data_IF_536880539152
#
_entry.id   IF_536880539152
#
_cell.length_a   1.000
_cell.length_b   1.000
_cell.length_c   1.000
_cell.angle_alpha   90.00
_cell.angle_beta   90.00
_cell.angle_gamma   90.00
#
_symmetry.space_group_name_H-M   'P 1'
#
loop_
_entity.id
_entity.type
_entity.pdbx_description
1 polymer ?
#
# COMPACT_ATOMS: atom_id res chain seq x y z
N UNK A 1 -18.28 -12.99 3.39
CA UNK A 1 -17.34 -12.07 3.67
C UNK A 1 -16.76 -11.05 2.87
N UNK A 2 -17.77 -10.32 3.15
CA UNK A 2 -17.65 -9.02 2.33
C UNK A 2 -16.47 -7.97 2.66
N UNK A 3 -15.46 -8.18 2.26
CA UNK A 3 -14.18 -7.44 2.19
C UNK A 3 -14.50 -5.91 2.68
N UNK A 4 -14.31 -5.32 3.92
CA UNK A 4 -14.61 -4.17 4.20
C UNK A 4 -13.74 -3.44 3.47
N UNK A 5 -14.07 -2.19 2.54
CA UNK A 5 -12.88 -1.31 2.02
C UNK A 5 -11.99 -1.18 3.05
N UNK A 6 -11.71 -0.91 4.44
CA UNK A 6 -10.51 -0.80 5.27
C UNK A 6 -9.87 -1.82 5.15
N UNK A 7 -10.43 -3.17 4.84
CA UNK A 7 -9.35 -3.95 4.77
C UNK A 7 -8.86 -4.37 3.40
N UNK A 8 -9.61 -3.99 2.22
CA UNK A 8 -8.99 -4.14 0.95
C UNK A 8 -8.16 -3.17 0.82
N UNK A 9 -7.97 -1.62 1.45
CA UNK A 9 -6.85 -0.84 1.09
C UNK A 9 -6.00 -1.61 2.01
N UNK A 10 -6.01 -1.52 3.24
CA UNK A 10 -4.93 -2.47 3.77
C UNK A 10 -4.27 -3.74 3.28
N UNK A 11 -4.85 -4.56 2.27
CA UNK A 11 -4.22 -5.81 1.28
C UNK A 11 -3.74 -5.28 0.60
N UNK A 12 -3.90 -3.90 -0.33
CA UNK A 12 -3.34 -3.00 -1.43
C UNK A 12 -1.75 -2.23 -0.86
N UNK A 13 -1.91 -2.13 0.32
CA UNK A 13 -0.70 -1.81 1.18
C UNK A 13 0.51 -2.64 1.18
N UNK A 14 -0.73 -3.34 1.81
CA UNK A 14 0.65 -4.41 2.33
C UNK A 14 1.55 -5.44 1.25
N UNK A 15 0.47 -5.23 -0.31
CA UNK A 15 1.07 -5.79 -1.55
C UNK A 15 2.30 -4.84 -2.17
N UNK A 16 1.66 -3.40 -2.11
CA UNK A 16 2.67 -2.54 -2.64
C UNK A 16 3.78 -2.55 -1.44
N UNK A 17 3.74 -2.46 -0.46
CA UNK A 17 4.97 -3.06 0.76
C UNK A 17 6.24 -3.83 0.11
N UNK A 18 5.16 -5.05 -0.11
CA UNK A 18 5.98 -6.20 -0.62
C UNK A 18 7.14 -6.02 -2.11
N UNK A 19 6.55 -5.45 -2.82
CA UNK A 19 6.98 -4.87 -4.22
C UNK A 19 7.63 -4.31 -4.11
N UNK A 20 7.64 -3.37 -2.95
CA UNK A 20 8.90 -2.78 -2.61
C UNK A 20 10.25 -3.03 -2.55
N UNK A 21 9.87 -3.75 -1.19
CA UNK A 21 11.04 -4.70 -1.14
C UNK A 21 11.66 -5.99 -2.27
N UNK A 22 10.61 -6.11 -3.12
CA UNK A 22 11.24 -6.76 -4.00
C UNK A 22 12.00 -5.76 -5.18
N UNK A 23 11.41 -4.89 -5.33
CA UNK A 23 12.53 -4.07 -6.28
C UNK A 23 13.77 -3.51 -5.56
N UNK A 24 13.47 -3.00 -4.14
CA UNK A 24 15.12 -3.12 -3.24
C UNK A 24 15.90 -4.02 -3.20
N UNK A 25 15.01 -5.39 -3.74
CA UNK A 25 16.29 -6.73 -3.41
C UNK A 25 17.14 -6.66 -4.75
N UNK A 26 15.91 -6.18 -5.92
CA UNK A 26 16.82 -6.05 -7.43
C UNK A 26 17.72 -5.17 -7.36
N UNK A 27 18.11 -4.35 -6.11
CA UNK A 27 18.51 -2.97 -6.51
C UNK A 27 17.71 -2.37 -7.77
N UNK A 28 16.36 -2.17 -7.98
CA UNK A 28 15.27 -1.56 -8.23
C UNK A 28 15.15 -0.49 -7.66
N UNK A 29 15.69 0.99 -7.63
CA UNK A 29 15.21 1.66 -6.51
C UNK A 29 14.12 2.12 -7.36
N UNK A 30 13.88 2.36 -8.10
CA UNK A 30 12.74 3.51 -9.17
C UNK A 30 11.38 2.67 -8.54
N UNK A 31 11.56 1.54 -8.86
CA UNK A 31 10.14 0.57 -8.36
C UNK A 31 10.04 0.61 -7.23
N UNK A 32 10.88 0.34 -6.38
CA UNK A 32 11.25 0.42 -5.04
C UNK A 32 10.27 1.74 -3.88
N UNK A 33 10.59 2.74 -4.55
CA UNK A 33 10.76 4.44 -4.16
C UNK A 33 9.07 4.19 -4.62
N UNK A 34 8.34 3.79 -6.07
CA UNK A 34 6.96 4.19 -6.24
C UNK A 34 6.11 3.50 -5.48
N UNK A 35 6.53 2.02 -5.31
CA UNK A 35 6.19 1.15 -4.33
C UNK A 35 5.65 1.68 -3.29
N UNK A 36 6.75 2.55 -2.75
CA UNK A 36 6.41 2.62 -1.32
C UNK A 36 5.46 4.57 -1.05
N UNK A 37 5.88 4.83 -1.99
CA UNK A 37 4.98 6.01 -2.21
C UNK A 37 3.63 5.41 -2.62
N UNK A 38 3.26 4.88 -3.37
CA UNK A 38 1.96 4.18 -3.65
C UNK A 38 1.09 3.79 -2.64
N UNK A 39 2.07 3.26 -1.45
CA UNK A 39 1.72 2.57 -0.25
C UNK A 39 1.46 3.46 0.47
N UNK A 40 2.43 4.80 0.85
CA UNK A 40 1.49 5.87 1.54
C UNK A 40 0.35 6.46 1.25
N UNK A 41 -0.30 6.51 -0.15
CA UNK A 41 -1.17 7.14 -0.19
C UNK A 41 -2.81 6.27 0.02
N UNK A 42 -2.21 4.88 -0.22
CA UNK A 42 -3.71 4.12 0.11
C UNK A 42 -3.96 3.81 1.97
N UNK A 43 -2.76 4.10 2.37
CA UNK A 43 -2.29 4.29 3.82
C UNK A 43 -3.35 5.19 4.38
N UNK A 44 -2.96 6.55 3.78
CA UNK A 44 -3.34 7.61 4.01
C UNK A 44 -5.16 7.24 3.56
N UNK A 45 -5.64 7.31 2.27
CA UNK A 45 -6.92 6.78 1.77
C UNK A 45 -7.70 6.37 2.76
N UNK A 46 -6.71 5.06 3.81
CA UNK A 46 -7.50 4.40 4.53
C UNK A 46 -8.06 5.08 5.33
N UNK A 47 -6.75 5.67 6.17
CA UNK A 47 -7.13 6.28 7.13
C UNK A 47 -8.27 7.40 7.23
N UNK A 48 -8.49 8.06 6.19
CA UNK A 48 -9.38 9.16 5.93
C UNK A 48 -10.59 8.72 5.27
N UNK A 49 -11.08 7.36 4.90
CA UNK A 49 -12.09 6.31 5.10
C UNK A 49 -12.29 5.79 6.95
N UNK A 50 -11.87 5.45 7.09
CA UNK A 50 -11.94 5.13 8.56
C UNK A 50 -12.32 6.12 9.71
N UNK A 51 -11.50 7.30 8.76
CA UNK A 51 -12.10 8.56 9.78
C UNK A 51 -13.69 9.10 9.63
N UNK A 52 -14.37 8.45 8.75
CA UNK A 52 -15.66 9.08 7.88
C UNK A 52 -16.90 7.65 8.60
N UNK A 53 -16.25 6.89 8.80
CA UNK A 53 -16.81 5.37 9.31
C UNK A 53 -17.28 5.49 11.02
#
# INVERSE_FOLDING_TARGET
MFLDVATGLALVAVALLGLGLIGMALSDLQLAGFSFLSASIVIYLRETRAADD
#
